data_IF_395820194869
#
_entry.id   IF_395820194869
#
_cell.length_a   1.000
_cell.length_b   1.000
_cell.length_c   1.000
_cell.angle_alpha   90.00
_cell.angle_beta   90.00
_cell.angle_gamma   90.00
#
_symmetry.space_group_name_H-M   'P 1'
#
loop_
_entity.id
_entity.type
_entity.pdbx_description
1 polymer ?
#
# COMPACT_ATOMS: atom_id res chain seq x y z
N UNK A 1 -50.20 49.21 20.39
CA UNK A 1 -49.79 47.82 20.66
C UNK A 1 -48.88 47.73 19.84
N UNK A 2 -47.75 48.37 19.12
CA UNK A 2 -47.10 47.69 17.77
C UNK A 2 -45.33 48.54 17.55
N UNK A 3 -45.27 49.53 18.72
CA UNK A 3 -44.30 49.96 19.30
C UNK A 3 -43.01 49.61 20.55
N UNK A 4 -43.87 48.58 21.05
CA UNK A 4 -43.15 47.65 22.52
C UNK A 4 -42.19 46.25 21.76
N UNK A 5 -42.54 46.50 20.65
CA UNK A 5 -41.83 44.88 19.96
C UNK A 5 -40.39 45.42 19.37
N UNK A 6 -39.97 46.53 19.00
CA UNK A 6 -38.51 47.11 18.65
C UNK A 6 -37.80 47.47 19.56
N UNK A 7 -37.96 47.19 20.60
CA UNK A 7 -37.16 47.98 21.74
C UNK A 7 -36.65 46.88 22.57
N UNK A 8 -36.48 45.43 22.39
CA UNK A 8 -35.41 44.41 22.79
C UNK A 8 -34.77 43.81 22.29
N UNK A 9 -34.24 44.42 21.15
CA UNK A 9 -32.99 44.11 20.60
C UNK A 9 -32.20 44.80 20.03
N UNK A 10 -31.60 45.50 21.20
CA UNK A 10 -30.44 46.60 21.56
C UNK A 10 -29.95 46.69 23.05
N UNK A 11 -29.80 45.35 23.67
CA UNK A 11 -28.85 45.95 25.00
C UNK A 11 -28.01 44.56 25.37
N UNK A 12 -27.26 43.94 24.95
CA UNK A 12 -25.94 43.62 26.18
C UNK A 12 -24.73 43.06 25.29
N UNK A 13 -23.83 44.34 25.38
CA UNK A 13 -22.63 44.03 24.90
C UNK A 13 -22.43 43.60 26.30
N UNK A 14 -21.11 42.75 26.34
CA UNK A 14 -19.72 42.77 26.84
C UNK A 14 -19.72 42.60 28.18
N UNK A 15 -19.46 41.09 28.55
CA UNK A 15 -18.54 41.40 29.83
C UNK A 15 -17.61 39.59 28.99
N UNK A 16 -16.45 40.27 28.67
CA UNK A 16 -15.03 39.56 28.92
C UNK A 16 -14.94 38.17 29.91
N UNK A 17 -14.37 36.67 29.24
CA UNK A 17 -13.42 36.15 29.94
C UNK A 17 -13.09 35.94 30.68
N UNK A 18 -13.31 34.16 30.92
CA UNK A 18 -12.27 33.77 31.20
C UNK A 18 -12.19 32.00 31.01
N UNK A 19 -11.63 31.30 29.87
CA UNK A 19 -10.86 30.27 30.30
C UNK A 19 -11.17 29.37 31.20
N UNK A 20 -11.74 28.07 30.20
CA UNK A 20 -11.11 26.94 29.73
C UNK A 20 -10.98 26.29 29.09
N UNK A 21 -9.89 25.95 28.02
CA UNK A 21 -10.10 25.37 26.90
C UNK A 21 -9.65 23.47 27.60
N UNK A 22 -10.94 23.18 27.60
CA UNK A 22 -10.41 21.42 27.65
C UNK A 22 -10.72 21.14 25.75
N UNK A 23 -9.31 21.01 25.55
CA UNK A 23 -9.62 19.98 24.10
C UNK A 23 -9.18 18.95 24.83
N UNK A 24 -10.10 18.01 24.88
CA UNK A 24 -10.14 16.50 24.53
C UNK A 24 -10.16 16.72 22.81
N UNK A 25 -9.38 16.48 21.94
CA UNK A 25 -8.87 16.32 20.95
C UNK A 25 -8.97 14.51 21.24
N UNK A 26 -9.96 13.99 22.02
CA UNK A 26 -10.75 12.59 21.77
C UNK A 26 -10.19 12.46 20.12
N UNK A 27 -9.15 12.43 19.60
CA UNK A 27 -9.35 11.59 18.08
C UNK A 27 -9.63 10.19 18.43
N UNK A 28 -11.25 9.90 17.96
CA UNK A 28 -11.88 8.57 17.88
C UNK A 28 -10.64 7.92 17.19
N UNK A 29 -9.78 7.05 17.67
CA UNK A 29 -8.67 6.12 16.95
C UNK A 29 -9.70 5.30 15.87
N UNK A 30 -10.00 5.79 14.72
CA UNK A 30 -10.75 4.85 13.80
C UNK A 30 -10.11 3.43 13.31
N UNK A 31 -9.49 2.47 14.60
CA UNK A 31 -9.21 1.41 14.18
C UNK A 31 -10.33 0.64 14.06
N UNK A 32 -10.44 -0.05 13.00
CA UNK A 32 -11.55 -1.10 11.89
C UNK A 32 -10.61 -1.71 12.28
N UNK A 33 -11.26 -2.76 13.84
CA UNK A 33 -10.64 -4.06 14.40
C UNK A 33 -11.72 -4.59 12.96
N UNK A 34 -10.91 -5.64 12.04
CA UNK A 34 -12.00 -6.62 11.45
C UNK A 34 -11.13 -7.49 12.21
N UNK A 35 -12.25 -9.04 12.75
CA UNK A 35 -11.48 -9.83 12.75
C UNK A 35 -11.72 -10.82 11.68
N UNK A 36 -10.43 -10.74 10.95
CA UNK A 36 -10.34 -12.40 9.88
C UNK A 36 -10.31 -13.56 10.46
N UNK A 37 -11.60 -14.15 10.94
CA UNK A 37 -11.51 -15.62 11.26
C UNK A 37 -11.42 -16.39 9.63
N UNK A 38 -9.68 -17.18 10.10
CA UNK A 38 -9.29 -18.07 8.84
C UNK A 38 -9.68 -19.11 9.69
N UNK A 39 -9.98 -20.53 9.08
CA UNK A 39 -9.47 -22.23 9.35
C UNK A 39 -8.62 -22.42 8.59
N UNK A 40 -7.74 -23.34 9.53
CA UNK A 40 -6.42 -23.81 9.42
C UNK A 40 -5.93 -25.08 9.45
N UNK A 41 -5.81 -26.34 8.92
CA UNK A 41 -5.67 -27.37 9.05
C UNK A 41 -4.54 -27.77 10.07
N UNK A 42 -4.59 -28.75 10.79
CA UNK A 42 -3.61 -29.12 11.78
C UNK A 42 -2.33 -29.80 11.55
N UNK A 43 -3.11 -30.41 10.10
CA UNK A 43 -1.79 -31.15 9.45
C UNK A 43 -1.08 -30.28 8.21
N UNK A 44 -1.84 -29.25 7.92
CA UNK A 44 -1.56 -28.90 6.42
C UNK A 44 -1.75 -27.41 6.76
N UNK A 45 -0.29 -26.44 7.24
CA UNK A 45 -1.14 -25.19 7.75
C UNK A 45 -0.92 -24.47 6.68
N UNK A 46 -0.34 -25.16 5.23
CA UNK A 46 -0.71 -24.51 3.76
C UNK A 46 -2.23 -23.94 3.44
N UNK A 47 -2.99 -25.26 4.40
CA UNK A 47 -4.79 -24.72 3.60
C UNK A 47 -4.97 -23.96 4.48
N UNK A 48 -5.58 -23.03 3.92
CA UNK A 48 -5.98 -21.88 4.78
C UNK A 48 -7.81 -21.64 3.88
N UNK A 49 -8.17 -21.70 4.61
CA UNK A 49 -9.90 -21.48 4.25
C UNK A 49 -10.55 -20.23 5.29
N UNK A 50 -11.96 -19.78 4.30
CA UNK A 50 -12.78 -19.03 4.92
C UNK A 50 -13.57 -18.96 5.73
N UNK A 51 -13.66 -20.36 5.57
CA UNK A 51 -15.26 -21.27 5.78
C UNK A 51 -14.59 -22.68 7.23
N UNK A 52 -15.70 -22.75 7.99
CA UNK A 52 -15.23 -23.57 8.42
C UNK A 52 -15.72 -25.01 7.60
N UNK A 53 -14.66 -26.37 8.06
CA UNK A 53 -15.36 -27.28 7.24
C UNK A 53 -13.59 -28.65 7.51
N UNK A 54 -14.20 -29.70 6.27
CA UNK A 54 -13.22 -30.82 6.21
C UNK A 54 -12.01 -30.01 5.57
N UNK A 55 -10.83 -30.32 5.96
CA UNK A 55 -9.62 -30.49 4.97
C UNK A 55 -9.82 -30.92 3.37
N UNK A 56 -9.54 -30.28 2.48
CA UNK A 56 -9.16 -30.96 1.23
C UNK A 56 -8.35 -32.27 1.35
N UNK A 57 -7.35 -32.10 1.68
CA UNK A 57 -6.13 -33.30 1.85
C UNK A 57 -6.10 -34.34 2.73
N UNK A 58 -6.70 -34.07 3.90
CA UNK A 58 -7.21 -35.10 4.68
C UNK A 58 -7.98 -35.30 5.20
N UNK A 59 -8.95 -34.45 4.92
CA UNK A 59 -10.61 -34.96 5.62
C UNK A 59 -10.70 -34.86 6.90
N UNK A 60 -10.10 -34.42 7.95
CA UNK A 60 -9.51 -33.76 9.33
C UNK A 60 -10.27 -32.02 9.18
N UNK A 61 -10.93 -31.94 10.64
CA UNK A 61 -11.86 -30.95 10.59
C UNK A 61 -10.67 -29.76 10.63
N UNK A 62 -10.91 -28.30 10.18
CA UNK A 62 -10.19 -27.28 10.31
C UNK A 62 -10.23 -26.87 11.55
N UNK A 63 -9.35 -25.85 12.08
CA UNK A 63 -9.30 -25.09 13.00
C UNK A 63 -9.21 -23.43 12.87
N UNK A 64 -10.19 -23.13 13.76
CA UNK A 64 -10.71 -21.56 13.79
C UNK A 64 -8.82 -21.21 14.08
N UNK A 65 -8.54 -20.17 13.48
CA UNK A 65 -7.63 -19.25 13.61
C UNK A 65 -8.15 -17.79 13.37
N UNK A 66 -7.95 -17.34 14.52
CA UNK A 66 -8.79 -15.72 15.00
C UNK A 66 -6.92 -14.95 14.58
N UNK A 67 -7.32 -14.42 13.47
CA UNK A 67 -5.99 -13.10 13.10
C UNK A 67 -6.94 -11.82 13.23
N UNK A 68 -6.01 -11.41 14.20
CA UNK A 68 -6.12 -9.78 14.60
C UNK A 68 -6.06 -9.02 13.27
N UNK A 69 -6.20 -8.48 11.76
CA UNK A 69 -5.85 -7.71 10.92
C UNK A 69 -6.00 -5.96 11.53
N UNK A 70 -5.37 -5.28 12.18
CA UNK A 70 -5.27 -4.17 12.15
C UNK A 70 -5.25 -3.70 10.74
N UNK A 71 -6.12 -3.20 10.07
CA UNK A 71 -5.80 -2.06 9.01
C UNK A 71 -5.68 -1.31 9.31
N UNK A 72 -4.63 -0.68 9.37
CA UNK A 72 -3.44 0.82 9.66
C UNK A 72 -4.34 1.80 8.39
N UNK A 73 -5.36 2.70 8.93
CA UNK A 73 -5.56 3.41 7.68
C UNK A 73 -5.04 5.09 7.81
N UNK A 74 -3.36 4.74 8.25
CA UNK A 74 -2.47 5.85 8.58
C UNK A 74 -2.01 5.88 7.08
N UNK A 75 -1.94 7.62 6.91
CA UNK A 75 -0.66 7.65 6.01
C UNK A 75 0.76 8.19 6.25
N UNK A 76 1.17 8.13 7.15
CA UNK A 76 2.05 7.98 8.37
C UNK A 76 2.10 7.21 9.59
N UNK A 77 3.02 6.87 9.83
CA UNK A 77 3.78 5.93 10.55
C UNK A 77 4.90 6.29 11.74
N UNK A 78 5.14 5.69 12.83
CA UNK A 78 5.75 6.23 13.61
C UNK A 78 7.06 4.89 13.90
N UNK A 79 8.27 5.25 13.42
CA UNK A 79 9.41 4.03 13.12
C UNK A 79 9.26 3.23 14.52
N UNK A 80 9.91 4.05 15.54
CA UNK A 80 9.86 3.51 16.96
C UNK A 80 8.79 3.08 17.75
N UNK A 81 7.02 3.32 17.67
CA UNK A 81 6.02 2.98 17.87
C UNK A 81 5.49 2.13 17.02
N UNK A 82 5.23 0.90 16.47
CA UNK A 82 4.23 0.03 16.01
C UNK A 82 2.90 0.29 15.92
N UNK A 83 1.96 0.52 15.24
CA UNK A 83 0.79 1.14 15.56
C UNK A 83 0.15 2.38 15.70
N UNK A 84 1.66 3.17 15.67
CA UNK A 84 0.94 4.94 16.00
C UNK A 84 1.03 5.60 14.73
N UNK A 85 -0.52 5.91 14.16
CA UNK A 85 0.29 6.12 13.00
C UNK A 85 -1.02 8.06 12.54
N UNK A 86 -0.70 8.58 11.83
CA UNK A 86 -1.74 9.69 11.41
C UNK A 86 -1.85 9.81 9.87
N UNK A 87 -2.24 11.08 9.63
CA UNK A 87 -2.77 11.38 8.39
C UNK A 87 -2.19 12.44 7.69
N UNK A 88 -1.10 13.24 9.08
CA UNK A 88 -0.33 14.66 8.06
C UNK A 88 1.01 13.98 8.73
N UNK A 89 1.70 14.84 7.75
CA UNK A 89 3.49 14.57 7.94
C UNK A 89 3.10 15.27 9.41
N UNK A 90 4.53 15.05 10.43
CA UNK A 90 4.65 15.71 11.31
C UNK A 90 5.50 14.81 12.69
N UNK A 91 5.64 15.71 13.58
CA UNK A 91 6.26 14.59 14.60
C UNK A 91 5.68 14.03 15.98
N UNK A 92 5.64 12.61 15.85
CA UNK A 92 5.11 11.73 16.74
C UNK A 92 4.65 12.08 17.81
N UNK A 93 3.39 12.02 18.22
CA UNK A 93 2.47 12.33 19.66
C UNK A 93 3.21 11.75 20.61
N UNK A 94 3.87 11.17 20.74
CA UNK A 94 4.07 9.87 21.68
C UNK A 94 5.79 10.45 21.95
N UNK A 95 6.88 9.78 20.67
CA UNK A 95 8.12 10.28 20.92
C UNK A 95 8.82 11.60 20.36
N UNK A 96 7.82 12.61 19.65
CA UNK A 96 8.62 13.50 19.26
C UNK A 96 9.13 13.37 17.71
N UNK A 97 9.93 11.82 17.55
CA UNK A 97 10.45 11.54 16.12
C UNK A 97 9.86 11.75 15.02
N UNK A 98 10.26 11.82 13.98
CA UNK A 98 9.55 12.42 12.67
C UNK A 98 8.39 11.21 12.30
N UNK A 99 7.60 11.36 12.11
CA UNK A 99 5.90 10.46 11.21
C UNK A 99 7.02 9.99 10.28
N UNK A 100 6.95 8.76 9.31
CA UNK A 100 7.33 8.73 8.19
C UNK A 100 6.27 8.06 7.48
N UNK A 101 6.14 8.07 5.81
CA UNK A 101 5.13 7.72 5.22
C UNK A 101 4.81 6.40 5.09
N UNK A 102 3.81 5.33 5.67
CA UNK A 102 3.10 4.31 5.80
C UNK A 102 4.01 3.62 4.46
N UNK A 103 3.95 2.18 4.57
CA UNK A 103 4.41 1.08 3.52
C UNK A 103 3.36 1.24 2.49
N UNK A 104 2.53 1.47 2.63
CA UNK A 104 1.11 1.43 1.70
C UNK A 104 1.32 2.28 0.83
N UNK A 105 1.45 3.75 1.58
CA UNK A 105 1.44 5.15 1.03
C UNK A 105 2.96 5.00 0.10
N UNK A 106 3.76 4.36 0.49
CA UNK A 106 5.17 4.77 0.17
C UNK A 106 5.11 3.64 -0.84
N UNK A 107 4.12 2.98 -1.39
CA UNK A 107 4.26 2.19 -2.78
C UNK A 107 3.43 2.60 -3.68
N UNK A 108 2.31 3.54 -3.19
CA UNK A 108 1.57 4.17 -4.40
C UNK A 108 2.22 5.43 -4.66
N UNK A 109 3.41 6.26 -3.93
CA UNK A 109 4.11 7.53 -4.43
C UNK A 109 5.09 6.93 -5.01
N UNK A 110 5.76 5.34 -4.52
CA UNK A 110 6.83 4.72 -5.87
C UNK A 110 5.94 4.27 -7.01
N UNK A 111 4.63 4.55 -7.55
CA UNK A 111 4.42 4.15 -8.67
C UNK A 111 3.84 5.21 -9.39
N UNK A 112 4.78 5.79 -10.07
CA UNK A 112 4.02 7.22 -11.36
C UNK A 112 3.34 6.18 -12.37
N UNK A 113 2.23 6.43 -11.82
CA UNK A 113 1.26 5.07 -13.47
C UNK A 113 1.79 6.48 -14.84
N UNK A 114 2.54 5.82 -15.59
CA UNK A 114 2.65 6.35 -16.81
C UNK A 114 1.08 5.66 -17.60
N UNK A 115 0.96 6.89 -18.30
CA UNK A 115 -0.08 6.45 -19.58
C UNK A 115 0.61 6.48 -20.98
N UNK A 116 1.02 5.45 -21.28
CA UNK A 116 1.27 5.59 -23.29
C UNK A 116 0.65 5.20 -24.10
N UNK A 117 0.52 5.46 -25.13
CA UNK A 117 -0.71 5.60 -26.08
C UNK A 117 0.42 4.10 -27.30
N UNK A 118 -0.75 2.97 -27.23
CA UNK A 118 -0.33 2.08 -27.78
C UNK A 118 -0.05 1.99 -29.04
N UNK A 119 -0.09 3.20 -29.96
CA UNK A 119 0.08 3.49 -31.53
C UNK A 119 1.41 4.60 -31.82
N UNK A 120 1.57 5.36 -30.63
CA UNK A 120 2.99 6.29 -30.12
C UNK A 120 3.55 5.83 -28.76
N UNK A 121 4.74 4.90 -28.81
CA UNK A 121 5.03 4.33 -27.74
C UNK A 121 6.50 5.93 -27.35
N UNK A 122 6.46 6.89 -27.84
CA UNK A 122 7.30 7.92 -27.50
C UNK A 122 5.88 9.01 -26.52
N UNK A 123 4.90 8.64 -26.99
CA UNK A 123 4.07 9.13 -26.25
C UNK A 123 3.40 9.32 -24.60
N UNK A 124 4.03 9.15 -24.02
CA UNK A 124 3.81 9.00 -22.47
C UNK A 124 3.11 10.56 -21.74
N UNK A 125 2.69 10.31 -20.52
CA UNK A 125 1.44 11.15 -19.32
C UNK A 125 1.60 10.64 -18.39
N UNK A 126 1.54 11.28 -17.04
CA UNK A 126 1.54 11.34 -15.89
C UNK A 126 -0.04 10.85 -15.15
N UNK A 127 -1.06 11.62 -16.49
CA UNK A 127 -2.40 11.34 -16.71
C UNK A 127 -2.98 10.35 -18.00
N UNK A 128 -3.95 10.05 -16.93
CA UNK A 128 -5.11 9.26 -18.46
C UNK A 128 -5.40 10.03 -19.21
N UNK A 129 -5.55 9.72 -20.15
CA UNK A 129 -6.22 10.95 -21.38
C UNK A 129 -6.29 10.13 -22.55
N UNK A 130 -6.37 10.68 -23.76
CA UNK A 130 -6.38 10.61 -25.17
C UNK A 130 -5.15 10.86 -25.49
N UNK A 131 -4.55 10.47 -26.57
CA UNK A 131 -3.02 10.79 -27.33
C UNK A 131 -3.39 11.76 -28.28
N UNK A 132 -2.69 12.54 -28.08
CA UNK A 132 -2.81 13.72 -28.85
C UNK A 132 -2.44 13.67 -30.22
N UNK A 133 -1.82 12.93 -30.59
CA UNK A 133 -1.45 12.18 -32.05
C UNK A 133 -2.32 11.42 -32.90
N UNK A 134 -3.15 10.72 -31.96
CA UNK A 134 -4.30 9.74 -32.81
C UNK A 134 -5.37 9.99 -32.29
N UNK A 135 -5.65 10.66 -30.46
CA UNK A 135 -6.80 10.26 -30.45
C UNK A 135 -7.28 9.26 -29.33
N UNK A 136 -6.35 8.19 -29.88
CA UNK A 136 -7.19 6.76 -28.98
C UNK A 136 -6.60 7.09 -27.31
N UNK A 137 -7.31 5.87 -26.36
CA UNK A 137 -7.18 6.29 -24.96
C UNK A 137 -5.47 6.16 -25.03
N UNK A 138 -5.02 6.43 -24.08
CA UNK A 138 -3.74 6.06 -23.05
C UNK A 138 -4.15 4.73 -22.50
N UNK A 139 -3.03 3.90 -22.16
CA UNK A 139 -2.80 2.50 -21.31
C UNK A 139 -2.21 2.72 -20.46
N UNK A 140 -2.37 2.73 -18.69
CA UNK A 140 -1.84 2.68 -18.01
C UNK A 140 -0.47 1.70 -18.07
N UNK A 141 0.51 1.99 -18.27
CA UNK A 141 1.83 1.35 -18.25
C UNK A 141 2.27 1.27 -16.50
N UNK A 142 2.36 0.38 -15.83
CA UNK A 142 3.02 0.38 -14.61
C UNK A 142 4.17 0.20 -14.69
N UNK A 143 4.84 1.57 -15.03
CA UNK A 143 6.41 1.57 -14.98
C UNK A 143 7.07 1.67 -13.56
N UNK A 144 7.11 0.70 -13.09
CA UNK A 144 8.42 0.47 -11.90
C UNK A 144 9.67 1.12 -12.54
N UNK A 145 9.86 2.65 -11.91
CA UNK A 145 11.00 3.27 -11.79
C UNK A 145 11.92 2.67 -11.49
N UNK A 146 12.80 2.23 -11.56
CA UNK A 146 13.68 0.58 -11.62
C UNK A 146 14.96 1.95 -10.80
N UNK A 147 14.73 1.96 -9.95
CA UNK A 147 16.19 2.83 -9.37
C UNK A 147 17.11 2.08 -8.94
N UNK A 148 18.29 1.89 -9.41
CA UNK A 148 19.97 1.37 -9.58
C UNK A 148 20.36 2.01 -8.53
N UNK A 149 21.61 1.11 -7.80
CA UNK A 149 22.36 1.82 -6.69
C UNK A 149 23.17 1.01 -6.61
N UNK A 150 23.98 1.56 -6.30
CA UNK A 150 25.60 0.82 -6.00
C UNK A 150 25.83 0.09 -5.01
N UNK A 151 26.48 -1.03 -5.49
CA UNK A 151 26.22 -1.90 -4.20
C UNK A 151 27.48 -1.36 -3.04
N UNK A 152 28.66 -0.89 -3.29
CA UNK A 152 29.28 0.05 -2.11
C UNK A 152 29.07 1.07 -1.57
N UNK A 153 28.09 1.67 -2.10
CA UNK A 153 27.71 3.09 -1.92
C UNK A 153 25.90 2.76 -2.30
N UNK A 154 25.32 2.45 -1.18
CA UNK A 154 23.67 2.29 -1.29
C UNK A 154 23.03 3.96 -1.25
N UNK A 155 23.63 5.13 -0.71
CA UNK A 155 23.11 6.37 -0.86
C UNK A 155 23.36 6.75 -2.22
N UNK A 156 23.80 6.04 -3.27
CA UNK A 156 24.05 6.28 -5.10
C UNK A 156 23.01 6.02 -5.47
N UNK A 157 22.13 6.50 -5.71
CA UNK A 157 20.82 6.05 -6.28
C UNK A 157 20.60 7.04 -8.15
N UNK A 158 20.10 6.22 -8.86
CA UNK A 158 19.87 6.65 -9.88
C UNK A 158 18.42 6.14 -10.50
N UNK A 159 17.63 6.58 -11.61
CA UNK A 159 16.84 6.29 -12.11
C UNK A 159 17.28 5.30 -13.82
N UNK A 160 18.47 5.54 -14.21
CA UNK A 160 18.94 5.09 -15.44
C UNK A 160 20.51 4.27 -15.16
N UNK A 161 19.96 3.10 -15.53
CA UNK A 161 21.28 2.41 -15.66
C UNK A 161 23.20 3.50 -15.84
N UNK A 162 23.76 2.77 -15.39
CA UNK A 162 25.14 3.91 -15.57
C UNK A 162 26.31 3.30 -14.59
N UNK A 163 27.64 3.98 -14.65
CA UNK A 163 28.42 3.48 -13.35
C UNK A 163 28.37 4.30 -12.17
N UNK A 164 28.40 4.16 -11.69
CA UNK A 164 28.30 4.91 -10.15
C UNK A 164 30.11 6.18 -10.39
N UNK A 165 29.12 7.29 -10.10
CA UNK A 165 29.61 8.46 -10.24
C UNK A 165 31.69 8.44 -8.88
N UNK A 166 30.93 7.67 -8.19
CA UNK A 166 32.26 7.23 -6.96
C UNK A 166 33.51 6.65 -7.05
N UNK A 167 32.32 5.31 -7.93
CA UNK A 167 33.89 4.06 -7.80
C UNK A 167 33.56 3.20 -8.97
N UNK A 168 33.17 3.93 -10.05
CA UNK A 168 33.09 3.67 -11.56
C UNK A 168 32.25 2.51 -11.63
N UNK A 169 31.76 1.80 -10.75
CA UNK A 169 31.48 -0.03 -11.24
C UNK A 169 29.65 0.11 -11.59
N UNK A 170 29.27 -0.85 -12.46
CA UNK A 170 27.90 -0.56 -12.75
C UNK A 170 27.26 -0.60 -11.92
N UNK A 171 26.28 0.55 -11.63
CA UNK A 171 24.80 0.37 -10.87
C UNK A 171 24.03 -0.48 -10.96
N UNK A 172 23.77 -1.62 -10.12
CA UNK A 172 22.86 -2.70 -10.15
C UNK A 172 21.28 -2.52 -9.87
N UNK A 173 20.10 -3.05 -10.31
CA UNK A 173 19.24 -2.48 -10.00
C UNK A 173 18.99 -2.75 -8.14
N UNK A 174 18.52 -1.94 -7.23
CA UNK A 174 18.23 -1.54 -5.82
C UNK A 174 17.67 -3.11 -5.24
N UNK A 175 17.95 -3.47 -4.12
CA UNK A 175 17.05 -4.49 -3.21
C UNK A 175 16.08 -4.26 -3.69
N UNK A 176 15.50 -3.02 -3.42
CA UNK A 176 14.32 -2.85 -3.13
C UNK A 176 12.71 -3.25 -4.82
N UNK A 177 13.77 -2.63 -5.56
CA UNK A 177 13.56 -3.05 -7.30
C UNK A 177 13.53 -4.14 -7.69
N UNK A 178 14.53 -5.51 -7.14
CA UNK A 178 14.75 -6.34 -7.68
C UNK A 178 13.98 -7.34 -7.11
N UNK A 179 13.75 -7.20 -5.76
CA UNK A 179 12.36 -7.72 -4.93
C UNK A 179 10.96 -7.22 -5.36
N UNK A 180 10.82 -6.21 -5.78
CA UNK A 180 9.67 -5.52 -6.35
C UNK A 180 9.21 -6.59 -8.15
N UNK A 181 10.43 -6.64 -8.23
CA UNK A 181 10.65 -7.72 -9.29
C UNK A 181 10.47 -8.92 -9.48
N UNK A 182 10.80 -9.48 -8.33
CA UNK A 182 10.33 -11.35 -7.87
C UNK A 182 9.32 -11.48 -7.24
N UNK A 183 9.00 -10.58 -6.47
CA UNK A 183 7.12 -10.65 -6.11
C UNK A 183 6.22 -10.20 -7.21
N UNK A 184 6.27 -9.25 -8.23
CA UNK A 184 5.61 -9.52 -9.01
C UNK A 184 5.63 -11.02 -10.11
N UNK A 185 6.59 -11.40 -10.35
CA UNK A 185 6.50 -12.88 -10.79
C UNK A 185 5.57 -13.83 -10.59
N UNK A 186 4.29 -13.49 -11.39
CA UNK A 186 3.18 -14.71 -10.74
C UNK A 186 3.78 -15.55 -11.76
N UNK A 187 3.33 -16.92 -11.46
CA UNK A 187 3.47 -18.26 -11.84
C UNK A 187 2.18 -18.64 -11.72
N UNK A 188 2.24 -19.74 -13.19
CA UNK A 188 0.65 -20.39 -13.37
C UNK A 188 1.14 -21.57 -13.88
N UNK A 189 -0.05 -22.64 -13.34
CA UNK A 189 0.07 -23.56 -14.18
C UNK A 189 -0.28 -24.18 -15.00
N UNK A 190 0.77 -25.00 -16.54
CA UNK A 190 0.15 -24.80 -17.69
C UNK A 190 -1.32 -25.35 -17.94
N UNK A 191 -1.46 -26.19 -17.21
CA UNK A 191 -2.73 -27.13 -17.16
C UNK A 191 -4.10 -26.75 -16.23
N UNK A 192 -3.85 -25.53 -15.74
CA UNK A 192 -5.02 -25.19 -14.61
C UNK A 192 -4.85 -23.77 -14.25
N UNK A 193 -5.51 -23.14 -15.40
CA UNK A 193 -5.36 -21.27 -14.96
C UNK A 193 -5.67 -20.51 -14.14
N UNK A 194 -6.55 -21.60 -13.40
CA UNK A 194 -7.19 -21.32 -12.03
C UNK A 194 -6.08 -21.30 -10.86
N UNK A 195 -4.82 -21.81 -11.05
CA UNK A 195 -4.11 -21.99 -10.22
C UNK A 195 -2.63 -21.10 -10.10
N UNK A 196 -2.48 -20.37 -9.37
CA UNK A 196 -1.71 -19.08 -9.41
C UNK A 196 -0.83 -19.07 -8.34
N UNK A 197 0.39 -18.54 -8.40
CA UNK A 197 1.27 -18.09 -7.42
C UNK A 197 2.57 -17.19 -7.26
N UNK A 198 2.88 -16.57 -6.48
CA UNK A 198 3.70 -15.46 -6.73
C UNK A 198 5.13 -15.90 -6.19
N UNK A 199 5.46 -17.22 -6.32
CA UNK A 199 6.69 -18.32 -6.01
C UNK A 199 6.65 -19.29 -6.97
N UNK A 200 7.97 -19.41 -7.35
CA UNK A 200 8.29 -20.77 -8.39
C UNK A 200 7.80 -21.81 -7.15
N UNK A 201 6.97 -23.22 -7.98
CA UNK A 201 6.95 -24.39 -7.26
C UNK A 201 5.94 -25.41 -8.06
N UNK A 202 5.63 -26.07 -7.17
CA UNK A 202 4.55 -27.12 -8.25
C UNK A 202 3.26 -26.89 -8.10
N UNK A 203 2.55 -27.13 -9.25
CA UNK A 203 1.30 -27.38 -9.07
C UNK A 203 0.40 -28.16 -7.98
N UNK A 204 -0.71 -27.15 -7.13
CA UNK A 204 -1.06 -28.15 -6.35
C UNK A 204 -2.49 -28.90 -6.54
N UNK A 205 -2.25 -29.05 -7.60
CA UNK A 205 -3.72 -29.95 -8.42
C UNK A 205 -2.91 -30.78 -9.32
N UNK A 206 -1.91 -30.54 -10.24
CA UNK A 206 -1.11 -32.09 -11.06
C UNK A 206 0.09 -31.95 -10.48
N UNK A 207 0.69 -31.55 -9.74
CA UNK A 207 2.50 -31.90 -9.40
C UNK A 207 2.89 -30.99 -10.32
N UNK A 208 2.93 -30.99 -11.71
CA UNK A 208 3.55 -30.04 -12.39
C UNK A 208 4.35 -28.94 -12.24
N UNK A 209 5.31 -28.49 -12.65
CA UNK A 209 6.03 -27.12 -12.42
C UNK A 209 5.40 -26.17 -12.61
N UNK A 210 5.09 -25.14 -12.08
CA UNK A 210 4.35 -23.46 -12.35
C UNK A 210 5.68 -22.81 -13.33
N UNK A 211 4.76 -22.38 -14.51
CA UNK A 211 5.53 -22.00 -15.02
C UNK A 211 5.53 -20.29 -15.03
N UNK A 212 6.51 -19.67 -15.37
CA UNK A 212 6.20 -18.06 -14.66
C UNK A 212 5.69 -17.20 -16.31
N UNK A 213 4.87 -16.78 -15.41
CA UNK A 213 3.86 -15.94 -16.31
C UNK A 213 4.78 -14.85 -16.75
N UNK A 214 4.81 -14.41 -18.44
CA UNK A 214 5.31 -13.30 -18.59
C UNK A 214 4.02 -12.00 -18.66
N UNK A 215 4.55 -10.96 -17.93
CA UNK A 215 3.11 -9.99 -18.20
C UNK A 215 4.01 -9.46 -19.91
#
# INVERSE_FOLDING_TARGET
>A
MKAIKMLMMAALTILSFSVFAQDPTTQKNKIRQTVEKTYICPMHPDVIMDKSGKCPKCGRNLTLKEKMKMEVVGLYECPAHPGITGDKPGKCSVCGSKMNLSPKEKMKMGVMKTYTCPMHPDVASDESGKCPKCGMDLKEEEQSVQTYSCSSHPDMTSDKPGKCSKCGTSLTLSPKEKMKMEVMKIYSCPMHSDVTSNKPGKCTKCGMDLKKRSN
#
